data_IF_807882820771
#
_entry.id   IF_807882820771
#
_cell.length_a   1.000
_cell.length_b   1.000
_cell.length_c   1.000
_cell.angle_alpha   90.00
_cell.angle_beta   90.00
_cell.angle_gamma   90.00
#
_symmetry.space_group_name_H-M   'P 1'
#
loop_
_entity.id
_entity.type
_entity.pdbx_description
1 polymer ?
#
# COMPACT_ATOMS: atom_id res chain seq x y z
N UNK A 1 24.17 13.91 -5.65
CA UNK A 1 23.03 14.10 -5.39
C UNK A 1 22.25 12.43 -5.61
N UNK A 2 22.29 12.12 -4.32
CA UNK A 2 21.77 10.22 -4.15
C UNK A 2 19.93 10.88 -3.89
N UNK A 3 19.31 10.81 -4.94
CA UNK A 3 17.93 9.89 -5.40
C UNK A 3 17.45 9.23 -3.88
N UNK A 4 16.52 9.67 -3.17
CA UNK A 4 15.44 8.77 -2.91
C UNK A 4 15.59 7.25 -3.60
N UNK A 5 15.66 6.10 -2.90
CA UNK A 5 15.70 5.21 -3.66
C UNK A 5 13.63 4.96 -3.41
N UNK A 6 13.01 4.55 -4.98
CA UNK A 6 11.71 3.91 -4.60
C UNK A 6 11.61 2.92 -3.81
N UNK A 7 10.71 2.75 -2.69
CA UNK A 7 10.30 2.03 -1.87
C UNK A 7 8.98 0.92 -2.19
N UNK A 8 9.36 -0.11 -2.67
CA UNK A 8 8.15 -1.44 -2.98
C UNK A 8 7.93 -2.04 -1.88
N UNK A 9 6.85 -2.23 -1.14
CA UNK A 9 6.35 -2.76 0.26
C UNK A 9 5.78 -4.15 -0.58
N UNK A 10 5.96 -5.28 -0.11
CA UNK A 10 5.51 -6.56 -0.27
C UNK A 10 4.96 -7.31 0.83
N UNK A 11 3.20 -7.57 0.49
CA UNK A 11 2.62 -7.86 1.25
C UNK A 11 2.12 -9.19 0.51
N UNK A 12 2.37 -10.51 1.60
CA UNK A 12 2.42 -11.78 1.16
C UNK A 12 2.48 -12.85 2.57
N UNK A 13 2.10 -13.97 2.30
CA UNK A 13 1.92 -15.07 3.35
C UNK A 13 3.54 -14.97 4.10
N UNK A 14 3.38 -14.90 5.21
CA UNK A 14 4.34 -14.58 6.37
C UNK A 14 5.39 -16.14 6.67
N UNK A 15 4.00 -16.78 6.96
CA UNK A 15 4.25 -18.20 7.83
C UNK A 15 4.06 -19.07 6.10
N UNK A 16 4.41 -20.66 6.48
CA UNK A 16 3.76 -21.79 5.60
C UNK A 16 2.04 -21.78 6.05
N UNK A 17 1.41 -22.19 4.77
CA UNK A 17 0.24 -21.98 4.52
C UNK A 17 -0.28 -23.56 4.30
N UNK A 18 -1.13 -23.91 4.69
CA UNK A 18 -2.08 -25.04 4.06
C UNK A 18 -2.24 -25.58 2.48
N UNK A 19 -1.59 -26.86 2.26
CA UNK A 19 -1.36 -26.77 0.59
C UNK A 19 -0.47 -26.40 0.52
N UNK A 20 0.81 -25.93 0.71
CA UNK A 20 1.75 -25.57 0.22
C UNK A 20 2.90 -26.22 0.69
N UNK A 21 4.49 -26.25 0.68
CA UNK A 21 5.52 -26.67 0.93
C UNK A 21 6.10 -26.06 1.79
N UNK A 22 6.67 -26.04 3.05
CA UNK A 22 7.33 -25.15 3.84
C UNK A 22 8.39 -24.54 3.12
N UNK A 23 8.63 -22.98 3.57
CA UNK A 23 9.48 -22.15 3.06
C UNK A 23 8.38 -21.64 1.53
N UNK A 24 7.68 -22.65 0.92
CA UNK A 24 7.38 -22.16 -0.35
C UNK A 24 7.22 -20.51 -0.81
N UNK A 25 6.83 -19.54 0.60
CA UNK A 25 6.17 -18.36 -0.11
C UNK A 25 7.44 -17.36 0.52
N UNK A 26 9.01 -18.28 1.35
CA UNK A 26 10.16 -16.99 1.18
C UNK A 26 10.72 -17.59 -0.24
N UNK A 27 10.84 -18.84 -1.22
CA UNK A 27 11.00 -18.87 -1.99
C UNK A 27 10.54 -17.98 -3.34
N UNK A 28 9.01 -17.88 -3.64
CA UNK A 28 8.14 -16.88 -4.16
C UNK A 28 8.97 -15.67 -3.64
N UNK A 29 8.84 -14.76 -2.74
CA UNK A 29 9.90 -13.95 -2.81
C UNK A 29 11.28 -13.08 -3.10
N UNK A 30 12.55 -14.31 -2.79
CA UNK A 30 13.19 -14.00 -2.95
C UNK A 30 14.09 -14.43 -4.40
N UNK A 31 13.19 -15.48 -4.96
CA UNK A 31 13.52 -15.69 -6.77
C UNK A 31 12.52 -15.23 -7.65
N UNK A 32 11.05 -14.98 -7.21
CA UNK A 32 10.10 -14.49 -8.06
C UNK A 32 9.83 -12.57 -7.39
N UNK A 33 9.57 -12.85 -6.73
CA UNK A 33 8.91 -10.90 -6.14
C UNK A 33 10.02 -9.87 -6.22
N UNK A 34 10.85 -10.39 -5.59
CA UNK A 34 12.16 -9.74 -5.36
C UNK A 34 12.60 -9.23 -6.78
N UNK A 35 13.35 -10.19 -7.31
CA UNK A 35 14.03 -10.32 -8.48
C UNK A 35 13.17 -8.92 -9.34
N UNK A 36 11.64 -9.12 -9.30
CA UNK A 36 11.00 -8.46 -10.47
C UNK A 36 10.41 -6.91 -9.85
N UNK A 37 11.04 -6.64 -8.54
CA UNK A 37 10.61 -5.47 -8.21
C UNK A 37 12.10 -4.62 -8.20
N UNK A 38 13.29 -5.03 -8.16
CA UNK A 38 14.77 -4.47 -8.33
C UNK A 38 14.87 -4.37 -9.91
N UNK A 39 14.20 -5.46 -10.53
CA UNK A 39 14.61 -5.09 -12.26
C UNK A 39 13.83 -4.13 -12.25
N UNK A 40 12.27 -3.45 -11.95
CA UNK A 40 11.67 -2.40 -11.91
C UNK A 40 12.15 -1.03 -11.59
N UNK A 41 12.87 -0.94 -10.73
CA UNK A 41 13.86 -0.13 -10.13
C UNK A 41 13.66 0.45 -8.48
N UNK A 42 13.27 -0.75 -8.16
CA UNK A 42 12.43 -0.46 -6.37
C UNK A 42 13.48 -0.68 -5.56
N UNK A 43 13.41 -0.62 -4.67
CA UNK A 43 13.77 -1.65 -3.61
C UNK A 43 12.69 -2.28 -2.72
N UNK A 44 12.89 -3.66 -2.90
CA UNK A 44 11.84 -4.42 -1.90
C UNK A 44 11.95 -5.09 -0.76
N UNK A 45 11.23 -4.45 -0.14
CA UNK A 45 10.43 -3.94 2.08
C UNK A 45 9.58 -5.19 1.83
N UNK A 46 10.12 -6.45 2.43
CA UNK A 46 9.14 -6.83 3.35
C UNK A 46 8.79 -6.78 4.77
N UNK A 47 7.62 -7.16 4.95
CA UNK A 47 7.40 -6.78 6.72
C UNK A 47 7.58 -7.84 7.62
N UNK A 48 8.81 -9.20 7.26
CA UNK A 48 9.10 -10.03 8.35
C UNK A 48 10.51 -9.62 9.32
N UNK A 49 11.26 -8.38 8.73
CA UNK A 49 11.85 -8.13 9.49
C UNK A 49 12.00 -7.92 10.59
N UNK A 50 10.72 -7.62 11.66
CA UNK A 50 10.51 -6.75 12.72
C UNK A 50 9.54 -7.70 13.38
N UNK A 51 9.51 -8.69 14.14
CA UNK A 51 8.44 -9.63 15.01
C UNK A 51 8.38 -8.77 16.22
N UNK A 52 7.65 -7.93 16.96
CA UNK A 52 6.88 -8.03 18.10
C UNK A 52 5.50 -7.39 18.20
N UNK A 53 4.22 -8.03 18.40
CA UNK A 53 2.86 -8.55 17.80
C UNK A 53 2.24 -7.20 18.09
N UNK A 54 2.43 -6.20 18.89
CA UNK A 54 2.03 -4.62 18.99
C UNK A 54 2.60 -3.68 18.66
N UNK A 55 3.83 -3.69 18.05
CA UNK A 55 4.74 -3.13 16.86
C UNK A 55 4.16 -3.08 15.42
N UNK A 56 3.45 -4.75 15.47
CA UNK A 56 3.02 -4.67 13.96
C UNK A 56 2.23 -4.09 13.03
N UNK A 57 1.14 -3.69 13.43
CA UNK A 57 0.27 -3.26 13.19
C UNK A 57 0.66 -1.67 12.42
N UNK A 58 1.42 -0.80 13.52
CA UNK A 58 1.61 0.71 13.30
C UNK A 58 2.95 0.26 12.38
N UNK A 59 3.90 -0.56 12.10
CA UNK A 59 4.78 -0.67 11.32
C UNK A 59 4.57 -1.49 10.13
N UNK A 60 2.87 -2.28 10.25
CA UNK A 60 2.76 -1.99 8.18
C UNK A 60 1.85 -1.42 8.29
N UNK A 61 1.10 -0.42 9.00
CA UNK A 61 0.69 1.12 8.18
C UNK A 61 1.88 1.93 7.90
N UNK A 62 2.94 2.03 8.58
CA UNK A 62 3.89 3.15 7.71
C UNK A 62 4.65 2.51 7.08
N UNK A 63 4.73 1.12 6.90
CA UNK A 63 5.68 0.59 5.88
C UNK A 63 4.43 0.63 4.34
N UNK A 64 3.07 0.48 4.68
CA UNK A 64 2.17 1.02 3.37
C UNK A 64 2.21 2.07 3.23
N UNK A 65 2.29 3.75 4.17
CA UNK A 65 2.19 4.44 3.85
C UNK A 65 3.70 5.44 3.30
N UNK A 66 4.68 4.84 3.55
CA UNK A 66 6.26 5.10 3.12
C UNK A 66 6.34 4.69 1.93
N UNK A 67 5.60 3.34 1.34
CA UNK A 67 6.37 3.01 0.12
C UNK A 67 5.32 3.52 -1.03
N UNK A 68 6.14 3.59 -2.09
CA UNK A 68 5.49 4.20 -3.33
C UNK A 68 4.80 3.28 -4.35
N UNK A 69 4.83 2.07 -3.93
CA UNK A 69 4.29 1.07 -4.84
C UNK A 69 4.20 -0.41 -3.77
N UNK A 70 2.94 -0.72 -4.08
CA UNK A 70 2.92 -2.41 -3.23
C UNK A 70 2.62 -3.37 -4.12
N UNK A 71 3.43 -4.51 -4.58
CA UNK A 71 2.91 -6.05 -4.80
C UNK A 71 2.18 -6.60 -3.47
N UNK A 72 1.07 -7.33 -3.82
CA UNK A 72 0.62 -8.21 -2.62
C UNK A 72 0.36 -9.50 -3.55
N UNK A 73 0.34 -10.64 -2.79
CA UNK A 73 0.64 -12.05 -3.39
C UNK A 73 -0.45 -12.66 -2.61
N UNK A 74 -1.94 -12.82 -3.55
CA UNK A 74 -3.05 -13.09 -2.99
C UNK A 74 -3.16 -15.02 -2.84
N UNK A 75 -1.87 -15.38 -2.83
CA UNK A 75 -1.75 -16.90 -2.53
C UNK A 75 -2.09 -17.15 -1.62
N UNK A 76 -2.62 -18.86 -1.74
CA UNK A 76 -3.04 -19.02 -0.08
C UNK A 76 -4.64 -18.52 0.26
N UNK A 77 -5.23 -17.37 -0.14
CA UNK A 77 -6.06 -17.03 0.46
C UNK A 77 -5.62 -16.48 1.76
N UNK A 78 -4.57 -16.01 1.98
CA UNK A 78 -3.78 -15.82 3.94
C UNK A 78 -4.85 -14.25 3.93
N UNK A 79 -6.11 -14.22 5.40
CA UNK A 79 -6.32 -13.62 5.45
C UNK A 79 -5.97 -11.89 6.32
N UNK A 80 -4.54 -12.07 6.14
CA UNK A 80 -3.69 -10.86 6.92
C UNK A 80 -3.30 -10.12 5.54
N UNK A 81 -2.91 -11.15 4.40
CA UNK A 81 -2.70 -10.18 3.03
C UNK A 81 -3.79 -9.44 2.53
N UNK A 82 -5.22 -10.38 2.64
CA UNK A 82 -6.72 -9.56 2.36
C UNK A 82 -6.56 -7.96 3.15
N UNK A 83 -6.27 -8.14 4.34
CA UNK A 83 -6.42 -7.28 5.52
C UNK A 83 -5.61 -6.10 5.19
N UNK A 84 -3.94 -6.14 4.98
CA UNK A 84 -3.03 -5.39 4.35
C UNK A 84 -3.45 -5.10 2.89
N UNK A 85 -4.02 -5.68 2.16
CA UNK A 85 -4.40 -5.24 0.81
C UNK A 85 -5.57 -4.37 1.53
N UNK A 86 -6.29 -4.01 1.84
CA UNK A 86 -8.12 -3.71 2.27
C UNK A 86 -7.48 -2.08 2.46
N UNK A 87 -5.84 -2.16 3.89
CA UNK A 87 -5.74 -1.07 4.16
C UNK A 87 -5.13 0.06 3.08
N UNK A 88 -3.75 -0.62 1.74
CA UNK A 88 -3.55 -0.44 0.67
C UNK A 88 -4.52 0.49 0.15
N UNK A 89 -5.71 -0.33 0.02
CA UNK A 89 -6.58 0.36 -0.88
C UNK A 89 -7.35 1.61 -0.58
N UNK A 90 -7.24 1.73 1.36
CA UNK A 90 -7.91 2.94 2.21
C UNK A 90 -7.01 3.88 2.08
N UNK A 91 -5.59 3.58 2.30
CA UNK A 91 -4.29 5.10 2.05
C UNK A 91 -4.47 5.03 0.26
N UNK A 92 -5.11 4.56 -0.47
CA UNK A 92 -5.15 4.85 -2.01
C UNK A 92 -3.45 4.87 -2.57
N UNK A 93 -2.94 3.84 -2.14
CA UNK A 93 -1.61 3.28 -2.62
C UNK A 93 -1.81 2.49 -4.09
N UNK A 94 -0.89 2.76 -4.87
CA UNK A 94 -0.66 1.89 -6.23
C UNK A 94 -0.04 0.11 -5.85
N UNK A 95 -1.37 -0.72 -6.12
CA UNK A 95 -1.43 -1.72 -5.60
C UNK A 95 -1.01 -2.75 -6.93
N UNK A 96 0.22 -3.71 -7.24
CA UNK A 96 0.04 -4.81 -8.16
C UNK A 96 -0.25 -6.26 -6.91
N UNK A 97 -1.68 -6.68 -7.96
CA UNK A 97 -1.74 -7.98 -7.36
C UNK A 97 -1.33 -9.14 -8.28
N UNK A 98 -0.81 -10.32 -7.16
CA UNK A 98 0.00 -11.36 -8.21
C UNK A 98 -0.63 -12.60 -7.67
N UNK A 99 -1.06 -14.04 -7.92
CA UNK A 99 -1.38 -15.08 -7.29
C UNK A 99 -0.76 -16.15 -8.15
N UNK A 100 -0.40 -17.17 -7.27
CA UNK A 100 -0.58 -18.56 -7.81
C UNK A 100 -1.45 -18.99 -9.06
N UNK A 101 -1.10 -19.97 -9.81
CA UNK A 101 -2.08 -20.32 -10.73
C UNK A 101 -2.82 -21.52 -10.17
N UNK A 102 -3.04 -21.75 -9.02
CA UNK A 102 -4.17 -22.34 -8.33
C UNK A 102 -4.96 -21.79 -7.38
N UNK A 103 -4.45 -20.93 -7.24
CA UNK A 103 -4.99 -19.90 -5.97
C UNK A 103 -6.61 -19.42 -7.09
N UNK A 104 -7.66 -19.47 -6.41
CA UNK A 104 -8.71 -18.74 -6.90
C UNK A 104 -9.68 -17.88 -6.32
N UNK A 105 -9.59 -16.73 -6.93
CA UNK A 105 -9.64 -15.20 -6.65
C UNK A 105 -11.28 -14.84 -5.69
N UNK A 106 -11.25 -14.23 -4.82
CA UNK A 106 -12.77 -14.04 -3.85
C UNK A 106 -13.40 -13.38 -5.10
N UNK A 107 -15.02 -13.04 -5.11
CA UNK A 107 -15.72 -12.83 -6.04
C UNK A 107 -15.69 -11.45 -6.32
N UNK A 108 -15.38 -10.48 -4.96
CA UNK A 108 -15.42 -9.48 -4.45
C UNK A 108 -14.24 -8.49 -5.26
N UNK A 109 -13.42 -9.00 -5.87
CA UNK A 109 -11.80 -8.75 -6.08
C UNK A 109 -11.76 -8.98 -7.30
N UNK A 110 -12.65 -9.65 -8.25
CA UNK A 110 -12.80 -10.45 -9.90
C UNK A 110 -12.71 -9.51 -10.23
N UNK A 111 -12.81 -8.25 -10.61
CA UNK A 111 -12.58 -7.35 -11.25
C UNK A 111 -11.58 -6.69 -11.55
N UNK A 112 -10.60 -6.66 -10.34
CA UNK A 112 -9.31 -5.87 -10.30
C UNK A 112 -7.95 -7.39 -11.18
N UNK A 113 -7.28 -6.85 -12.12
CA UNK A 113 -6.69 -7.37 -12.50
C UNK A 113 -5.46 -7.64 -11.79
N UNK A 114 -5.37 -9.32 -11.71
CA UNK A 114 -4.11 -9.85 -10.85
C UNK A 114 -3.11 -10.93 -11.90
N UNK A 115 -2.25 -10.88 -11.96
CA UNK A 115 -0.97 -11.40 -12.60
C UNK A 115 -0.91 -12.87 -11.46
N UNK A 116 -0.99 -14.12 -12.86
CA UNK A 116 -0.38 -15.41 -11.94
C UNK A 116 1.01 -15.66 -12.59
N UNK A 117 1.33 -16.38 -11.66
CA UNK A 117 2.55 -17.00 -11.30
C UNK A 117 2.49 -19.05 -11.51
N UNK A 118 3.52 -19.36 -11.58
CA UNK A 118 3.81 -20.53 -11.67
C UNK A 118 3.91 -21.43 -10.18
N UNK A 119 2.78 -21.89 -9.30
CA UNK A 119 3.03 -22.42 -8.00
C UNK A 119 4.00 -23.11 -8.06
N UNK A 120 5.15 -24.05 -8.66
CA UNK A 120 5.69 -25.02 -8.87
C UNK A 120 7.04 -23.84 -8.92
N UNK A 121 7.30 -22.67 -9.18
CA UNK A 121 8.58 -21.95 -9.34
C UNK A 121 9.52 -22.74 -9.95
N UNK A 122 9.08 -23.71 -11.07
CA UNK A 122 9.88 -23.86 -11.98
C UNK A 122 10.33 -22.66 -13.06
N UNK A 123 12.46 -23.00 -12.59
CA UNK A 123 13.21 -21.90 -13.36
C UNK A 123 12.65 -21.26 -14.46
N UNK A 124 12.20 -21.96 -15.71
CA UNK A 124 11.88 -21.58 -16.61
C UNK A 124 10.87 -20.86 -17.00
N UNK A 125 9.35 -21.03 -15.90
CA UNK A 125 8.71 -20.31 -15.70
C UNK A 125 8.53 -18.83 -14.93
N UNK A 126 9.72 -18.96 -13.98
CA UNK A 126 10.17 -17.83 -13.12
C UNK A 126 10.60 -16.97 -13.66
N UNK A 127 11.84 -17.66 -14.59
CA UNK A 127 12.22 -16.50 -15.48
C UNK A 127 11.49 -15.88 -16.62
N UNK A 128 10.33 -16.27 -17.14
CA UNK A 128 9.38 -15.71 -17.91
C UNK A 128 8.27 -14.69 -16.89
N UNK A 129 8.23 -14.85 -15.67
CA UNK A 129 7.47 -13.85 -14.88
C UNK A 129 7.69 -12.71 -14.40
N UNK A 130 9.70 -12.98 -13.91
CA UNK A 130 10.03 -11.74 -13.86
C UNK A 130 9.81 -10.65 -14.59
N UNK A 131 10.30 -10.79 -15.55
CA UNK A 131 9.84 -9.45 -16.90
C UNK A 131 8.89 -9.41 -16.59
N UNK A 132 7.27 -10.02 -16.53
CA UNK A 132 6.15 -9.84 -16.83
C UNK A 132 5.79 -8.83 -15.71
N UNK A 133 5.77 -9.57 -14.51
CA UNK A 133 5.65 -8.85 -12.81
C UNK A 133 6.64 -7.33 -12.86
N UNK A 134 7.61 -7.75 -13.66
CA UNK A 134 8.37 -6.32 -13.24
C UNK A 134 7.79 -4.94 -14.17
N UNK A 135 7.20 -5.73 -15.08
CA UNK A 135 6.69 -4.48 -16.24
C UNK A 135 5.33 -4.02 -15.40
N UNK A 136 4.51 -4.83 -15.26
CA UNK A 136 3.37 -4.61 -14.44
C UNK A 136 3.85 -3.37 -13.28
N UNK A 137 4.42 -3.44 -12.23
CA UNK A 137 4.89 -2.72 -11.36
C UNK A 137 5.21 -1.66 -11.71
N UNK A 138 5.91 -1.31 -13.28
CA UNK A 138 6.43 0.41 -13.81
C UNK A 138 5.19 0.59 -14.67
N UNK A 139 4.31 -0.18 -15.10
CA UNK A 139 3.14 0.36 -15.44
C UNK A 139 2.08 0.91 -14.83
N UNK A 140 1.87 0.28 -13.58
CA UNK A 140 0.97 0.61 -12.31
C UNK A 140 2.00 1.67 -11.50
N UNK A 141 3.00 2.26 -11.44
CA UNK A 141 3.52 2.88 -10.77
C UNK A 141 3.22 4.40 -12.01
N UNK A 142 3.46 4.42 -13.66
CA UNK A 142 3.48 5.28 -14.02
C UNK A 142 2.20 5.84 -13.89
N UNK A 143 1.40 4.84 -13.94
CA UNK A 143 -0.43 5.19 -14.23
C UNK A 143 -1.05 6.21 -13.17
N UNK A 144 -1.18 7.42 -13.40
CA UNK A 144 -1.80 8.56 -12.67
C UNK A 144 -3.77 8.09 -12.02
N UNK A 145 -4.04 7.12 -12.88
CA UNK A 145 -5.47 7.00 -12.53
C UNK A 145 -5.50 5.40 -12.10
N UNK A 146 -4.54 4.29 -11.68
CA UNK A 146 -4.34 3.41 -10.77
C UNK A 146 -5.03 2.96 -9.88
N UNK A 147 -5.53 4.49 -8.98
CA UNK A 147 -6.47 4.12 -8.19
C UNK A 147 -7.54 3.56 -8.40
N UNK A 148 -7.65 2.72 -7.50
CA UNK A 148 -9.41 1.66 -7.45
C UNK A 148 -10.42 2.89 -7.00
N UNK A 149 -10.20 4.21 -5.98
CA UNK A 149 -11.08 5.03 -6.12
C UNK A 149 -10.96 6.09 -6.71
N UNK A 150 -11.72 6.79 -7.51
CA UNK A 150 -11.50 8.22 -8.05
C UNK A 150 -11.41 8.95 -7.27
N UNK A 151 -9.81 9.75 -7.18
CA UNK A 151 -8.94 10.66 -6.48
C UNK A 151 -9.71 12.15 -6.96
N UNK A 152 -10.16 13.19 -5.58
CA UNK A 152 -10.19 14.20 -5.82
C UNK A 152 -8.97 14.81 -5.06
N UNK A 153 -7.88 15.35 -5.97
CA UNK A 153 -6.64 14.94 -5.86
C UNK A 153 -6.28 16.54 -4.43
N UNK A 154 -7.78 17.20 -4.18
CA UNK A 154 -7.94 18.42 -3.35
C UNK A 154 -9.21 18.92 -3.28
N UNK A 155 -9.59 19.14 -2.45
CA UNK A 155 -10.66 19.86 -1.54
C UNK A 155 -10.68 21.31 -1.02
N UNK A 156 -11.40 22.27 -1.35
CA UNK A 156 -11.38 23.56 -0.58
C UNK A 156 -11.61 23.24 0.52
N UNK A 157 -10.91 23.48 1.93
CA UNK A 157 -11.15 23.55 3.18
C UNK A 157 -12.03 24.36 3.18
N UNK A 158 -12.72 24.87 4.33
CA UNK A 158 -13.55 26.03 5.05
C UNK A 158 -13.40 27.21 5.18
N UNK A 159 -11.83 27.31 5.54
CA UNK A 159 -10.94 28.72 5.62
C UNK A 159 -10.53 28.74 4.51
N UNK A 160 -10.80 28.49 3.26
CA UNK A 160 -10.78 28.94 1.55
C UNK A 160 -9.25 28.02 1.30
N UNK A 161 -8.55 27.24 2.12
CA UNK A 161 -6.88 26.45 1.88
C UNK A 161 -7.70 25.65 0.59
N UNK A 162 -6.66 25.17 -0.57
CA UNK A 162 -6.85 24.08 -1.03
C UNK A 162 -5.94 22.80 -0.28
N UNK A 163 -6.50 21.62 0.21
CA UNK A 163 -5.88 20.66 0.76
C UNK A 163 -6.04 19.47 0.07
N UNK A 164 -4.40 18.96 -0.25
CA UNK A 164 -4.51 18.18 -1.04
C UNK A 164 -4.08 16.90 -0.72
N UNK A 165 -4.13 15.58 -1.30
CA UNK A 165 -3.96 14.08 -0.57
C UNK A 165 -2.29 14.46 -0.20
N UNK A 166 -2.11 13.73 1.17
CA UNK A 166 -0.34 14.17 1.80
C UNK A 166 -0.25 15.17 2.72
N UNK A 167 -1.27 16.25 2.25
CA UNK A 167 -1.04 17.52 3.33
C UNK A 167 -1.23 17.11 4.97
N UNK A 168 -0.70 17.71 5.86
CA UNK A 168 -0.31 17.84 7.15
C UNK A 168 -1.58 18.52 7.63
N UNK A 169 -2.62 17.92 8.39
CA UNK A 169 -3.75 19.26 8.63
C UNK A 169 -3.08 19.60 10.25
N UNK A 170 -3.34 21.04 10.63
CA UNK A 170 -3.44 21.04 11.92
C UNK A 170 -4.62 21.96 12.53
N UNK A 171 -4.62 21.00 14.05
CA UNK A 171 -5.82 21.52 14.45
C UNK A 171 -5.86 22.81 15.27
N UNK A 172 -6.03 23.66 14.90
CA UNK A 172 -5.85 25.06 15.69
C UNK A 172 -6.94 24.95 16.89
N UNK A 173 -7.45 24.21 17.34
CA UNK A 173 -8.24 24.12 18.96
C UNK A 173 -7.54 23.03 19.82
N UNK A 174 -6.80 21.52 19.24
CA UNK A 174 -6.60 20.70 20.15
C UNK A 174 -5.03 21.24 19.71
N UNK A 175 -4.17 22.21 19.14
CA UNK A 175 -2.80 22.58 18.58
C UNK A 175 -1.86 21.27 18.92
N UNK A 176 -2.51 20.47 17.61
CA UNK A 176 -1.99 19.00 16.93
C UNK A 176 -1.95 18.80 15.86
N UNK A 177 -0.63 18.31 15.30
CA UNK A 177 -0.20 18.47 14.13
C UNK A 177 0.09 17.17 12.88
N UNK A 178 -1.14 16.07 13.58
CA UNK A 178 -0.76 14.81 12.99
C UNK A 178 -1.19 13.99 11.89
N UNK A 179 -2.09 14.72 11.24
CA UNK A 179 -2.98 14.39 10.61
C UNK A 179 -3.26 14.37 9.13
N UNK A 180 -2.40 13.56 8.34
CA UNK A 180 -2.16 13.16 6.98
C UNK A 180 -3.56 13.47 5.79
N UNK A 181 -4.07 13.98 5.07
CA UNK A 181 -4.66 13.41 4.22
C UNK A 181 -4.55 12.33 3.48
N UNK A 182 -5.52 11.16 3.49
CA UNK A 182 -5.11 10.02 2.93
C UNK A 182 -6.47 9.97 1.55
N UNK A 183 -7.34 10.50 2.02
CA UNK A 183 -8.56 10.62 1.19
C UNK A 183 -9.38 11.85 0.89
N UNK A 184 -10.14 12.12 -0.02
CA UNK A 184 -10.79 13.05 -0.42
C UNK A 184 -11.94 12.51 -1.09
N UNK A 185 -12.95 12.67 -0.69
CA UNK A 185 -14.06 12.59 -0.94
C UNK A 185 -15.53 13.94 -0.69
N UNK A 186 -16.42 13.69 -1.97
CA UNK A 186 -16.81 15.20 -1.89
C UNK A 186 -17.23 16.23 -1.08
N UNK A 187 -17.22 15.41 0.10
CA UNK A 187 -17.63 15.82 1.64
C UNK A 187 -17.20 15.93 2.94
N UNK A 188 -15.86 14.98 2.49
CA UNK A 188 -15.49 14.37 3.39
C UNK A 188 -13.90 13.82 2.98
N UNK A 189 -12.75 14.20 4.17
CA UNK A 189 -11.50 13.90 4.52
C UNK A 189 -11.09 13.45 5.25
N UNK A 190 -10.55 12.15 5.01
CA UNK A 190 -9.63 11.16 6.03
C UNK A 190 -8.78 11.51 5.57
N UNK A 191 -8.45 11.33 7.21
CA UNK A 191 -6.88 11.81 8.31
C UNK A 191 -6.67 10.13 8.96
N UNK A 192 -5.32 10.50 8.43
CA UNK A 192 -4.56 9.60 9.42
C UNK A 192 -4.24 10.14 10.95
N UNK A 193 -4.31 9.72 11.95
CA UNK A 193 -3.93 10.36 13.38
C UNK A 193 -2.70 9.86 13.55
N UNK A 194 -1.85 10.11 13.39
CA UNK A 194 -0.26 9.65 13.52
C UNK A 194 0.04 9.18 15.19
N UNK A 195 -0.58 9.74 15.83
CA UNK A 195 -0.50 9.09 17.05
C UNK A 195 -1.17 8.00 17.36
N UNK A 196 -2.33 7.70 17.10
CA UNK A 196 -3.01 6.74 17.39
C UNK A 196 -3.18 5.76 16.61
N UNK A 197 -3.29 6.22 15.16
CA UNK A 197 -3.02 5.22 14.09
C UNK A 197 -4.61 4.56 13.58
N UNK A 198 -5.31 6.11 13.92
CA UNK A 198 -6.86 5.95 13.48
C UNK A 198 -6.75 6.78 12.34
N UNK A 199 -7.91 5.68 11.38
CA UNK A 199 -8.82 6.97 10.22
C UNK A 199 -9.63 7.55 11.04
N UNK A 200 -9.78 9.02 10.93
CA UNK A 200 -10.67 9.97 11.03
C UNK A 200 -11.24 10.55 9.74
N UNK A 201 -12.42 10.94 9.60
CA UNK A 201 -13.00 11.89 8.66
C UNK A 201 -13.67 13.05 9.65
N UNK A 202 -13.19 14.39 8.79
CA UNK A 202 -13.77 15.53 8.99
C UNK A 202 -14.97 15.69 8.51
N UNK A 203 -16.00 16.12 8.99
CA UNK A 203 -17.35 17.14 8.73
C UNK A 203 -16.88 18.21 8.13
N UNK A 204 -17.65 18.59 7.31
CA UNK A 204 -17.58 20.17 7.49
C UNK A 204 -17.36 21.10 8.47
N UNK A 205 -18.43 20.89 9.21
CA UNK A 205 -18.29 21.49 10.73
C UNK A 205 -17.09 21.81 11.26
N UNK A 206 -16.41 20.74 11.30
CA UNK A 206 -15.33 20.27 12.24
C UNK A 206 -13.76 20.80 11.34
N UNK A 207 -13.71 20.58 9.81
CA UNK A 207 -13.05 20.90 9.12
C UNK A 207 -12.26 22.32 9.31
N UNK A 208 -13.50 23.48 9.85
CA UNK A 208 -13.08 24.79 9.61
C UNK A 208 -11.58 24.88 10.81
N UNK A 209 -11.59 24.14 11.71
CA UNK A 209 -10.63 24.51 12.78
C UNK A 209 -9.07 23.67 12.31
N UNK A 210 -8.93 22.92 10.84
CA UNK A 210 -8.00 22.85 10.48
C UNK A 210 -7.57 23.96 9.50
N UNK A 211 -5.72 23.72 9.06
CA UNK A 211 -5.29 24.35 8.08
C UNK A 211 -3.98 23.67 8.02
N UNK A 212 -3.82 24.00 6.90
CA UNK A 212 -1.95 23.16 5.76
C UNK A 212 -1.62 23.88 6.72
N UNK A 213 -0.01 22.93 7.65
CA UNK A 213 0.94 22.86 7.64
C UNK A 213 2.03 22.35 7.85
N UNK A 214 3.07 22.31 7.22
CA UNK A 214 4.34 21.19 6.88
C UNK A 214 4.91 21.47 8.69
N UNK A 215 4.68 19.78 9.27
CA UNK A 215 5.62 20.04 10.38
C UNK A 215 6.96 19.84 10.89
N UNK A 216 7.82 19.79 9.50
CA UNK A 216 9.36 20.11 9.84
C UNK A 216 9.95 21.48 9.34
N UNK A 217 9.09 22.58 9.59
CA UNK A 217 9.16 23.88 9.08
C UNK A 217 9.13 24.57 10.50
N UNK A 218 8.50 24.21 11.54
CA UNK A 218 8.56 24.82 12.98
C UNK A 218 9.35 24.20 13.92
#
# INVERSE_FOLDING_TARGET
>A
MGGKNKRCFVIMPISDTDGYDNGHFTTVYNHLIKPAVIKAGFESIRADDTFKTNIIINSIIQNILDSDIIVCDLSSKNANVFYELGLSHAFNKKVVLIKDNVTNIPFDISGIRVLSYDKSLRIDEVDKSIPEISRYIADTYADDNDAIFPKMDSIALPNGEIAHIGDFLYDKIDHVFAREIIRIEESRIYIVDNKNVRILYLNSDYAKNYTIKDPLLE
#
